data_IF_784446948526
#
_entry.id   IF_784446948526
#
_cell.length_a   1.000
_cell.length_b   1.000
_cell.length_c   1.000
_cell.angle_alpha   90.00
_cell.angle_beta   90.00
_cell.angle_gamma   90.00
#
_symmetry.space_group_name_H-M   'P 1'
#
loop_
_entity.id
_entity.type
_entity.pdbx_description
1 polymer ?
#
# COMPACT_ATOMS: atom_id res chain seq x y z
N UNK A 1 -14.23 -0.63 15.61
CA UNK A 1 -12.40 0.09 15.41
C UNK A 1 -11.81 0.28 14.14
N UNK A 2 -11.03 0.98 13.78
CA UNK A 2 -10.43 1.05 12.80
C UNK A 2 -9.32 0.71 12.05
N UNK A 3 -8.60 -0.08 10.83
CA UNK A 3 -7.10 0.16 11.18
C UNK A 3 -6.83 1.02 9.55
N UNK A 4 -5.78 1.27 9.47
CA UNK A 4 -5.09 1.81 7.84
C UNK A 4 -3.73 0.86 8.19
N UNK A 5 -3.51 0.29 7.41
CA UNK A 5 -2.73 -0.73 7.09
C UNK A 5 -1.49 -0.21 5.88
N UNK A 6 -0.37 -0.47 6.17
CA UNK A 6 0.51 1.06 5.01
C UNK A 6 1.23 -0.33 4.21
N UNK A 7 1.51 -0.70 3.18
CA UNK A 7 2.53 -0.83 2.10
C UNK A 7 3.43 0.29 1.80
N UNK A 8 4.71 -0.60 1.71
CA UNK A 8 6.05 -0.35 1.69
C UNK A 8 6.32 0.87 0.42
N UNK A 9 5.59 1.10 -0.92
CA UNK A 9 5.53 1.90 -1.38
C UNK A 9 4.95 3.31 -1.31
N UNK A 10 3.70 3.01 -1.03
CA UNK A 10 3.01 4.28 -0.17
C UNK A 10 3.82 4.86 1.26
N UNK A 11 4.46 4.53 1.91
CA UNK A 11 5.43 5.21 3.12
C UNK A 11 6.55 5.69 2.27
N UNK A 12 7.25 5.02 1.38
CA UNK A 12 8.79 5.35 0.79
C UNK A 12 8.30 6.71 -0.13
N UNK A 13 7.12 6.96 -1.11
CA UNK A 13 6.78 8.17 -1.94
C UNK A 13 6.33 8.56 -0.33
N UNK A 14 6.24 8.97 0.28
CA UNK A 14 5.68 10.06 1.09
C UNK A 14 7.13 10.65 1.79
N UNK A 15 8.17 9.38 2.39
CA UNK A 15 9.57 9.60 2.77
C UNK A 15 10.05 10.61 1.46
N UNK A 16 10.10 10.10 0.30
CA UNK A 16 10.76 10.70 -0.51
C UNK A 16 10.36 12.36 -0.96
N UNK A 17 8.93 12.77 -0.68
CA UNK A 17 8.27 13.94 -1.00
C UNK A 17 8.60 14.79 0.45
N UNK A 18 9.58 14.69 1.87
CA UNK A 18 9.75 14.77 2.91
C UNK A 18 8.14 14.93 3.53
N UNK A 19 7.22 14.14 3.13
CA UNK A 19 5.46 13.92 3.64
C UNK A 19 5.84 13.29 5.24
N UNK A 20 6.59 12.66 6.02
CA UNK A 20 6.33 12.05 6.56
C UNK A 20 5.48 12.44 7.76
N UNK A 21 5.43 14.12 8.06
CA UNK A 21 4.38 14.15 9.43
C UNK A 21 3.21 14.35 9.02
N UNK A 22 2.89 14.04 7.60
CA UNK A 22 1.35 14.24 7.48
C UNK A 22 0.87 12.55 8.19
N UNK A 23 1.39 11.85 8.36
CA UNK A 23 1.40 10.43 8.48
C UNK A 23 1.32 10.54 10.22
N UNK A 24 2.10 11.45 10.83
CA UNK A 24 1.91 11.57 11.88
C UNK A 24 0.83 12.28 12.60
N UNK A 25 0.46 13.38 11.80
CA UNK A 25 -0.81 14.04 12.14
C UNK A 25 -2.00 13.63 11.81
N UNK A 26 -2.16 12.93 10.55
CA UNK A 26 -3.21 12.11 10.36
C UNK A 26 -3.56 10.72 11.21
N UNK A 27 -2.99 10.22 12.37
CA UNK A 27 -2.59 9.12 13.00
C UNK A 27 -3.57 9.74 14.72
N UNK A 28 -3.45 11.28 14.66
CA UNK A 28 -3.71 12.04 15.79
C UNK A 28 -5.04 11.85 15.57
N UNK A 29 -5.25 12.51 14.37
CA UNK A 29 -7.24 12.36 13.89
C UNK A 29 -7.78 11.30 13.95
N UNK A 30 -6.89 10.34 13.79
CA UNK A 30 -7.36 8.70 13.35
C UNK A 30 -7.82 7.85 14.34
N UNK A 31 -9.45 7.67 14.73
CA UNK A 31 -9.79 6.79 15.23
C UNK A 31 -9.52 5.02 15.25
N UNK A 32 -8.67 4.58 15.55
CA UNK A 32 -8.17 4.06 15.27
C UNK A 32 -6.43 3.47 15.20
N UNK A 33 -5.78 2.51 14.29
CA UNK A 33 -4.65 1.84 14.72
C UNK A 33 -4.02 2.28 13.07
N UNK A 34 -2.64 2.85 13.05
CA UNK A 34 -1.66 2.52 11.62
C UNK A 34 -0.79 1.52 11.73
N UNK A 35 -0.92 0.38 10.85
CA UNK A 35 0.12 -0.93 10.95
C UNK A 35 0.60 -0.87 9.73
N UNK A 36 1.74 -1.70 9.59
CA UNK A 36 2.50 -2.26 9.08
C UNK A 36 3.07 -3.50 9.90
N UNK A 37 3.50 -4.31 8.44
CA UNK A 37 3.85 -5.88 8.73
C UNK A 37 5.07 -5.86 9.02
N UNK A 38 5.87 -7.05 9.54
CA UNK A 38 6.89 -7.18 9.58
C UNK A 38 7.93 -7.44 7.81
N UNK A 39 7.52 -7.87 6.91
CA UNK A 39 7.60 -7.99 5.50
C UNK A 39 7.90 -6.49 4.92
N UNK A 40 7.13 -5.55 5.45
CA UNK A 40 6.76 -4.36 5.10
C UNK A 40 7.96 -3.30 6.06
N UNK A 41 8.37 -3.61 7.44
CA UNK A 41 9.15 -3.03 8.07
C UNK A 41 10.82 -3.58 7.24
N UNK A 42 10.54 -4.68 7.07
CA UNK A 42 11.97 -5.19 6.15
C UNK A 42 11.99 -4.42 4.94
N UNK A 43 11.36 -4.53 4.15
CA UNK A 43 11.23 -3.14 3.09
C UNK A 43 11.67 -1.98 3.26
N UNK A 44 11.06 -1.42 4.25
CA UNK A 44 11.19 0.10 4.10
C UNK A 44 12.18 0.86 5.54
N UNK A 45 12.80 -0.26 6.16
CA UNK A 45 13.66 -0.41 7.09
C UNK A 45 15.25 -0.92 7.04
N UNK A 46 14.90 -2.23 7.37
CA UNK A 46 16.15 -3.01 7.37
C UNK A 46 16.99 -3.36 6.66
N UNK A 47 16.16 -3.69 4.93
CA UNK A 47 16.93 -3.44 4.15
C UNK A 47 17.69 -2.33 3.60
N UNK A 48 16.90 -1.22 3.64
CA UNK A 48 17.45 0.07 3.33
C UNK A 48 18.54 0.44 4.29
N UNK A 49 18.41 0.26 5.57
CA UNK A 49 19.80 0.84 6.39
C UNK A 49 21.19 0.21 5.97
N UNK A 50 21.10 -0.30 5.41
CA UNK A 50 22.61 -1.03 5.23
C UNK A 50 22.68 -0.80 3.39
N UNK A 51 21.87 0.35 3.33
CA UNK A 51 22.20 0.22 1.57
C UNK A 51 22.37 2.28 1.71
N UNK A 52 23.70 2.96 1.85
CA UNK A 52 24.52 3.89 1.98
C UNK A 52 22.74 5.42 1.29
N UNK A 53 22.85 4.64 -0.23
CA UNK A 53 21.90 5.70 -0.68
C UNK A 53 20.47 5.97 -0.46
N UNK A 54 19.44 4.52 0.63
CA UNK A 54 18.77 4.46 1.39
C UNK A 54 18.69 4.61 2.47
N UNK A 55 19.78 4.60 3.28
CA UNK A 55 19.80 5.04 5.15
C UNK A 55 19.28 6.22 5.43
N UNK A 56 18.95 7.04 4.86
CA UNK A 56 18.68 8.65 5.42
C UNK A 56 16.89 8.27 5.22
N UNK A 57 16.45 7.71 4.22
CA UNK A 57 15.09 7.41 4.14
C UNK A 57 14.49 6.54 5.33
N UNK A 58 15.30 5.41 5.39
CA UNK A 58 15.25 4.34 6.39
C UNK A 58 15.02 4.88 7.63
N UNK A 59 16.07 6.02 8.25
CA UNK A 59 15.99 6.39 9.54
C UNK A 59 14.99 6.66 9.62
N UNK A 60 14.46 8.22 8.54
CA UNK A 60 13.05 8.76 9.09
C UNK A 60 12.00 7.68 8.76
N UNK A 61 11.60 6.63 8.09
CA UNK A 61 10.71 5.84 8.52
C UNK A 61 10.61 4.85 9.70
N UNK A 62 12.06 4.72 10.03
CA UNK A 62 11.84 3.90 11.78
C UNK A 62 11.74 4.53 12.44
N UNK A 63 11.61 6.15 12.75
CA UNK A 63 11.03 7.19 13.08
C UNK A 63 9.55 6.97 13.80
N UNK A 64 8.90 6.58 12.46
CA UNK A 64 7.14 6.19 12.99
C UNK A 64 6.82 5.07 13.96
N UNK A 65 8.05 4.27 13.26
CA UNK A 65 7.93 3.22 14.27
C UNK A 65 8.43 3.43 16.24
N UNK A 66 9.09 3.90 16.34
CA UNK A 66 9.64 4.56 17.45
C UNK A 66 8.97 5.19 18.14
N UNK A 67 8.59 6.33 17.67
CA UNK A 67 7.48 6.91 17.53
C UNK A 67 6.02 6.36 18.31
N UNK A 68 5.70 4.90 17.69
CA UNK A 68 3.99 4.55 18.02
C UNK A 68 3.76 5.13 16.69
N UNK A 69 4.19 5.60 15.81
CA UNK A 69 2.63 6.46 14.89
C UNK A 69 2.27 4.98 13.51
N UNK A 70 3.51 3.89 13.60
CA UNK A 70 3.32 2.69 13.13
C UNK A 70 3.44 1.86 14.02
N UNK A 71 2.53 0.87 14.28
CA UNK A 71 2.37 -0.19 14.88
C UNK A 71 2.46 -1.01 14.11
N UNK A 72 2.88 -2.62 15.20
CA UNK A 72 2.58 -3.85 14.89
C UNK A 72 1.18 -4.53 14.94
N UNK A 73 0.91 -5.55 14.18
CA UNK A 73 -0.53 -6.14 14.34
C UNK A 73 -0.76 -7.18 15.78
N UNK A 74 0.61 -7.12 16.41
CA UNK A 74 0.10 -7.83 17.82
C UNK A 74 -0.03 -6.49 18.46
N UNK A 75 -0.46 -5.57 18.74
CA UNK A 75 -1.22 -4.63 19.23
C UNK A 75 -2.74 -4.75 19.47
N UNK A 76 -3.18 -5.71 18.39
CA UNK A 76 -4.60 -6.61 18.60
C UNK A 76 -4.51 -7.90 18.34
N UNK A 77 -3.98 -8.27 19.16
CA UNK A 77 -3.44 -9.90 18.99
C UNK A 77 -4.05 -10.42 17.77
N UNK A 78 -3.13 -10.11 17.06
CA UNK A 78 -3.24 -10.91 16.13
C UNK A 78 -1.07 -11.37 15.50
N UNK A 79 -0.68 -12.85 15.80
CA UNK A 79 0.66 -13.49 16.24
C UNK A 79 1.35 -13.21 14.18
N UNK A 80 2.40 -13.38 14.03
CA UNK A 80 3.04 -12.70 12.60
C UNK A 80 2.79 -14.29 12.38
N UNK A 81 2.76 -15.74 13.24
CA UNK A 81 3.21 -16.53 12.70
C UNK A 81 1.75 -16.91 11.41
N UNK A 82 0.59 -16.37 11.85
CA UNK A 82 -0.91 -16.31 11.38
C UNK A 82 -0.54 -15.58 9.61
N UNK A 83 -0.13 -14.50 10.09
CA UNK A 83 0.31 -13.49 8.56
C UNK A 83 1.50 -14.35 8.24
N UNK A 84 2.23 -14.88 8.62
CA UNK A 84 3.35 -15.37 7.79
C UNK A 84 2.55 -16.80 7.13
N UNK A 85 1.86 -17.33 7.94
CA UNK A 85 1.34 -18.54 7.37
C UNK A 85 0.58 -18.70 6.16
N UNK A 86 -0.71 -17.16 5.78
CA UNK A 86 -1.23 -16.92 5.11
C UNK A 86 -0.68 -16.03 4.15
N UNK A 87 0.11 -15.47 4.43
CA UNK A 87 1.26 -14.81 3.08
C UNK A 87 1.43 -15.67 2.34
N UNK A 88 1.88 -16.90 2.79
CA UNK A 88 2.58 -17.85 1.90
C UNK A 88 1.34 -18.47 0.83
N UNK A 89 0.70 -18.43 1.61
CA UNK A 89 -0.60 -18.95 0.53
C UNK A 89 -1.38 -18.06 -0.61
N UNK A 90 -0.87 -16.85 -0.06
CA UNK A 90 -1.92 -15.56 -0.91
C UNK A 90 -1.04 -15.57 -1.96
N UNK A 91 0.43 -15.55 -1.75
CA UNK A 91 1.94 -15.49 -2.72
C UNK A 91 1.23 -16.36 -3.67
N UNK A 92 1.37 -18.22 -2.80
CA UNK A 92 0.95 -18.74 -4.06
C UNK A 92 0.00 -18.63 -5.15
N UNK A 93 -1.43 -18.40 -4.18
CA UNK A 93 -2.12 -18.62 -5.12
C UNK A 93 -2.35 -17.32 -6.11
N UNK A 94 -1.88 -16.43 -5.80
CA UNK A 94 -1.94 -15.13 -6.50
C UNK A 94 -1.24 -15.15 -7.58
N UNK A 95 0.19 -15.43 -7.46
CA UNK A 95 1.05 -15.92 -8.39
C UNK A 95 0.83 -17.48 -9.75
N UNK A 96 -0.45 -17.89 -9.11
CA UNK A 96 -0.73 -19.03 -10.19
C UNK A 96 -1.93 -18.41 -10.64
N UNK A 97 -3.03 -17.16 -10.49
CA UNK A 97 -3.81 -16.75 -11.20
C UNK A 97 -3.70 -16.78 -12.28
N UNK A 98 -2.82 -16.17 -13.35
CA UNK A 98 -2.68 -15.84 -14.98
C UNK A 98 -1.42 -16.75 -15.25
N UNK A 99 -1.53 -17.22 -16.33
CA UNK A 99 -0.18 -17.96 -16.35
C UNK A 99 -0.38 -18.27 -18.22
N UNK A 100 0.58 -18.34 -18.75
CA UNK A 100 1.43 -18.86 -20.42
C UNK A 100 1.15 -20.96 -20.15
N UNK A 101 1.08 -21.34 -21.18
CA UNK A 101 1.60 -22.45 -21.33
C UNK A 101 2.85 -23.27 -20.40
N UNK A 102 3.62 -21.62 -20.62
CA UNK A 102 5.38 -22.22 -20.52
C UNK A 102 5.64 -21.88 -18.60
N UNK A 103 4.69 -21.13 -17.93
CA UNK A 103 4.62 -20.22 -16.92
C UNK A 103 3.60 -19.41 -16.31
N UNK A 104 3.38 -19.61 -14.96
CA UNK A 104 3.13 -18.42 -14.15
C UNK A 104 3.48 -16.89 -14.17
N UNK A 105 2.66 -16.53 -14.05
CA UNK A 105 2.93 -15.20 -13.91
C UNK A 105 3.11 -14.10 -12.66
N UNK A 106 3.99 -13.90 -12.05
CA UNK A 106 4.57 -12.79 -10.91
C UNK A 106 3.62 -11.76 -10.82
N UNK A 107 2.39 -11.84 -9.90
CA UNK A 107 2.07 -10.69 -9.83
C UNK A 107 1.99 -9.38 -8.20
N UNK A 108 2.87 -10.07 -7.39
CA UNK A 108 2.54 -9.42 -5.70
C UNK A 108 3.81 -10.12 -5.19
N UNK A 109 4.29 -9.37 -4.35
CA UNK A 109 5.40 -9.71 -3.80
C UNK A 109 4.99 -10.05 -1.83
N UNK A 110 6.26 -10.41 -1.56
CA UNK A 110 6.00 -10.56 -0.17
C UNK A 110 5.23 -9.50 0.73
N UNK A 111 5.29 -8.31 0.71
CA UNK A 111 5.06 -7.27 1.10
C UNK A 111 4.07 -7.48 1.02
N UNK A 112 3.26 -7.01 -0.21
CA UNK A 112 1.62 -6.75 -0.88
C UNK A 112 1.01 -7.99 -0.55
N UNK A 113 1.27 -9.48 -0.17
CA UNK A 113 0.82 -10.58 0.38
C UNK A 113 0.78 -10.61 1.94
N UNK A 114 1.45 -9.56 2.39
CA UNK A 114 1.28 -9.41 3.72
C UNK A 114 0.26 -8.75 4.34
N UNK A 115 0.18 -7.70 3.29
CA UNK A 115 -0.52 -6.27 3.84
C UNK A 115 -2.09 -7.33 3.56
N UNK A 116 -2.36 -8.65 2.43
CA UNK A 116 -3.40 -9.01 2.52
C UNK A 116 -3.99 -10.21 3.53
N UNK A 117 -2.98 -10.60 3.68
CA UNK A 117 -2.83 -11.44 4.97
C UNK A 117 -3.41 -11.14 6.09
N UNK A 118 -2.71 -9.58 6.47
CA UNK A 118 -3.37 -8.49 7.71
C UNK A 118 -4.64 -8.43 7.18
N UNK A 119 -5.04 -7.50 6.44
CA UNK A 119 -6.38 -7.44 5.90
C UNK A 119 -7.46 -8.56 6.62
N UNK A 120 -7.24 -9.76 5.78
CA UNK A 120 -7.86 -10.52 5.77
C UNK A 120 -8.13 -11.10 7.55
N UNK A 121 -6.98 -11.56 8.37
CA UNK A 121 -7.21 -11.55 9.66
C UNK A 121 -7.68 -10.40 10.71
N UNK A 122 -7.51 -8.82 10.35
CA UNK A 122 -8.17 -8.14 10.76
C UNK A 122 -9.92 -8.14 10.97
N UNK A 123 -9.85 -8.50 9.28
CA UNK A 123 -11.45 -8.11 8.75
C UNK A 123 -12.62 -9.33 9.58
N UNK A 124 -11.49 -11.25 10.01
CA UNK A 124 -12.17 -11.70 10.51
C UNK A 124 -12.81 -11.66 12.08
N UNK A 125 -11.85 -10.82 12.80
CA UNK A 125 -11.99 -9.91 14.01
C UNK A 125 -13.06 -8.47 13.80
N UNK A 126 -13.79 -8.49 12.82
CA UNK A 126 -14.77 -7.75 12.38
C UNK A 126 -13.64 -5.87 12.55
N UNK A 127 -12.41 -5.78 12.16
CA UNK A 127 -12.29 -4.39 12.24
C UNK A 127 -12.09 -4.13 11.08
N UNK A 128 -12.83 -2.83 10.75
CA UNK A 128 -13.10 -2.37 9.23
C UNK A 128 -11.08 -1.64 8.79
N UNK A 129 -10.81 -2.38 7.72
CA UNK A 129 -9.74 -2.09 7.29
C UNK A 129 -9.80 -0.97 6.16
N UNK A 130 -8.65 -0.13 5.95
CA UNK A 130 -8.35 0.55 4.71
C UNK A 130 -6.95 0.31 4.81
N UNK A 131 -6.52 0.00 3.16
CA UNK A 131 -4.92 -0.10 3.14
C UNK A 131 -4.48 1.16 2.38
N UNK A 132 -2.90 1.48 2.59
CA UNK A 132 -2.69 2.55 1.67
C UNK A 132 -1.82 1.94 0.80
N UNK A 133 -1.92 2.31 -0.23
CA UNK A 133 -1.40 0.85 -1.13
C UNK A 133 -1.54 2.15 -2.31
N UNK A 134 -0.17 2.30 -3.36
CA UNK A 134 0.14 3.00 -4.67
C UNK A 134 0.44 2.54 -5.73
N UNK A 135 0.48 0.89 -5.48
CA UNK A 135 1.02 0.26 -6.37
C UNK A 135 -0.87 -0.40 -7.15
N UNK A 136 -0.32 -0.44 -8.29
CA UNK A 136 -2.26 -0.63 -9.43
C UNK A 136 -2.21 -1.93 -9.61
N UNK A 137 -1.27 -2.81 -9.65
CA UNK A 137 -1.51 -3.96 -10.25
C UNK A 137 -2.54 -4.95 -8.92
N UNK A 138 -2.00 -4.73 -8.00
CA UNK A 138 -2.65 -5.50 -6.45
C UNK A 138 -4.00 -4.89 -6.15
N UNK A 139 -4.12 -3.60 -6.43
CA UNK A 139 -5.47 -3.24 -6.77
C UNK A 139 -6.26 -3.56 -7.96
N UNK A 140 -5.75 -3.62 -9.26
CA UNK A 140 -6.63 -4.10 -10.56
C UNK A 140 -7.27 -5.42 -10.18
N UNK A 141 -6.20 -6.28 -9.39
CA UNK A 141 -6.80 -7.63 -8.70
C UNK A 141 -7.68 -7.89 -7.91
N UNK A 142 -7.89 -6.81 -7.55
CA UNK A 142 -9.22 -7.05 -6.08
C UNK A 142 -10.28 -6.01 -7.06
N UNK A 143 -10.64 -5.00 -7.96
CA UNK A 143 -11.15 -4.09 -8.24
C UNK A 143 -11.72 -4.29 -9.94
N UNK A 144 -10.88 -5.05 -10.99
CA UNK A 144 -10.87 -5.27 -12.12
C UNK A 144 -9.92 -6.23 -12.65
N UNK A 145 -9.91 -7.62 -12.15
CA UNK A 145 -9.63 -8.93 -12.76
C UNK A 145 -8.88 -9.23 -14.35
N UNK A 146 -10.16 -8.69 -14.75
CA UNK A 146 -10.23 -9.02 -16.33
C UNK A 146 -9.58 -7.60 -16.91
N UNK A 147 -9.24 -6.64 -16.14
CA UNK A 147 -8.58 -5.21 -17.21
C UNK A 147 -7.27 -5.49 -16.36
N UNK A 148 -6.71 -6.23 -15.38
CA UNK A 148 -5.34 -6.73 -15.18
C UNK A 148 -5.05 -7.74 -16.39
N UNK A 149 -5.67 -8.91 -16.58
CA UNK A 149 -5.63 -9.44 -17.75
C UNK A 149 -5.10 -8.87 -19.08
N UNK A 150 -5.85 -8.16 -19.21
CA UNK A 150 -5.78 -7.65 -20.52
C UNK A 150 -4.02 -6.65 -20.88
N UNK A 151 -4.42 -6.38 -19.59
CA UNK A 151 -2.89 -5.25 -19.40
C UNK A 151 -1.80 -6.08 -19.45
N UNK A 152 -1.62 -7.32 -18.89
CA UNK A 152 -0.80 -8.13 -18.80
C UNK A 152 -0.42 -8.82 -19.90
N UNK A 153 -1.33 -8.96 -20.61
CA UNK A 153 -1.51 -9.79 -22.27
C UNK A 153 -0.89 -8.89 -23.06
N UNK A 154 -1.23 -7.14 -23.11
CA UNK A 154 -0.77 -6.64 -23.79
C UNK A 154 0.64 -6.27 -23.59
N UNK A 155 1.26 -6.36 -22.57
CA UNK A 155 2.29 -5.48 -21.59
C UNK A 155 3.37 -6.63 -22.21
N UNK A 156 2.64 -8.51 -22.31
CA UNK A 156 3.69 -9.46 -22.51
C UNK A 156 3.78 -9.74 -23.87
N UNK A 157 2.56 -9.26 -24.48
CA UNK A 157 2.25 -9.77 -25.94
C UNK A 157 2.29 -11.13 -26.28
N UNK A 158 1.19 -11.46 -25.34
CA UNK A 158 1.35 -13.19 -25.24
C UNK A 158 -0.42 -13.62 -24.51
N UNK A 159 -0.72 -14.31 -24.93
CA UNK A 159 -2.76 -14.48 -24.25
C UNK A 159 -2.11 -15.48 -22.95
N UNK A 160 -2.96 -14.70 -22.00
CA UNK A 160 -3.01 -15.87 -20.81
C UNK A 160 -4.06 -16.52 -20.36
N UNK A 161 -4.01 -17.50 -19.50
CA UNK A 161 -5.12 -18.22 -18.81
C UNK A 161 -5.52 -17.37 -17.34
N UNK A 162 -6.61 -18.02 -17.22
CA UNK A 162 -6.58 -17.57 -16.08
C UNK A 162 -7.41 -18.58 -14.78
N UNK A 163 -6.91 -18.47 -13.42
CA UNK A 163 -7.03 -19.43 -12.29
C UNK A 163 -7.52 -18.45 -11.56
N UNK A 164 -8.60 -18.99 -10.99
CA UNK A 164 -9.62 -18.00 -9.89
C UNK A 164 -9.10 -18.59 -8.42
N UNK A 165 -8.42 -19.02 -7.92
CA UNK A 165 -8.09 -19.86 -6.82
C UNK A 165 -7.89 -18.42 -5.75
N UNK A 166 -7.83 -17.25 -6.08
CA UNK A 166 -7.11 -16.22 -5.39
C UNK A 166 -8.21 -15.29 -4.93
N UNK A 167 -9.41 -15.33 -5.72
CA UNK A 167 -10.24 -14.19 -5.85
C UNK A 167 -10.90 -13.95 -4.22
N UNK A 168 -10.76 -15.31 -3.78
CA UNK A 168 -11.12 -14.78 -1.87
C UNK A 168 -10.37 -13.92 -1.61
N UNK A 169 -9.19 -13.94 -1.32
CA UNK A 169 -8.41 -12.73 -0.78
C UNK A 169 -8.30 -11.53 -1.23
N UNK A 170 -9.33 -11.18 -2.54
CA UNK A 170 -8.74 -9.97 -3.46
C UNK A 170 -10.41 -9.40 -3.18
N UNK A 171 -11.61 -10.25 -2.23
CA UNK A 171 -13.02 -9.37 -2.29
C UNK A 171 -12.77 -8.10 -1.33
N UNK A 172 -13.39 -7.57 -1.59
CA UNK A 172 -13.97 -5.93 -0.58
C UNK A 172 -12.56 -5.69 0.18
N UNK A 173 -11.54 -5.46 -0.84
CA UNK A 173 -10.22 -4.57 -0.39
C UNK A 173 -11.01 -3.20 -0.50
N UNK A 174 -10.29 -2.60 0.26
CA UNK A 174 -10.49 -1.27 0.35
C UNK A 174 -9.10 -0.16 0.16
N UNK A 175 -8.95 0.46 -0.92
CA UNK A 175 -7.64 1.00 -0.65
C UNK A 175 -7.85 2.35 -0.78
N UNK A 176 -6.67 3.27 -0.32
CA UNK A 176 -6.55 4.69 -0.43
C UNK A 176 -4.66 4.70 -0.73
N UNK A 177 -4.42 5.68 -1.82
CA UNK A 177 -3.45 6.34 -1.97
C UNK A 177 -2.57 7.09 -1.16
N UNK A 178 -1.59 7.34 -1.68
CA UNK A 178 -0.52 8.58 -1.01
C UNK A 178 -0.93 9.75 -1.61
N UNK A 179 -1.30 10.05 -2.47
CA UNK A 179 -2.08 11.14 -3.01
C UNK A 179 -3.81 12.11 -2.46
N UNK A 180 -4.39 10.22 -1.68
CA UNK A 180 -5.87 10.51 -1.30
C UNK A 180 -4.80 11.11 -0.19
N UNK A 181 -4.23 10.46 0.95
CA UNK A 181 -3.69 10.64 2.10
C UNK A 181 -3.20 11.88 2.15
N UNK A 182 -2.40 12.80 1.18
CA UNK A 182 -1.67 14.22 0.77
C UNK A 182 -2.51 15.00 1.10
N UNK A 183 -4.08 14.71 0.16
CA UNK A 183 -5.20 15.53 -0.46
C UNK A 183 -6.15 15.45 1.24
N UNK A 184 -6.39 14.61 1.82
CA UNK A 184 -6.97 14.70 3.14
C UNK A 184 -6.19 15.33 4.11
N UNK A 185 -5.12 15.36 4.43
CA UNK A 185 -4.29 16.21 5.43
C UNK A 185 -4.48 17.98 4.91
N UNK A 186 -4.09 17.98 3.52
CA UNK A 186 -4.59 19.19 3.23
C UNK A 186 -5.53 19.79 3.43
N UNK A 187 -6.81 18.97 3.38
CA UNK A 187 -8.44 19.09 3.42
C UNK A 187 -8.22 19.72 5.36
N UNK A 188 -7.55 18.98 5.96
CA UNK A 188 -7.56 18.95 7.51
C UNK A 188 -6.48 20.47 8.05
N UNK A 189 -6.38 21.20 6.93
CA UNK A 189 -5.25 22.22 7.55
C UNK A 189 -3.66 21.53 8.19
N UNK A 190 -3.43 20.51 7.79
CA UNK A 190 -2.48 19.46 8.51
C UNK A 190 -1.11 20.48 7.71
N UNK A 191 -1.25 20.76 6.32
CA UNK A 191 -0.18 21.46 5.52
C UNK A 191 -0.39 22.84 5.85
N UNK A 192 0.38 23.16 6.48
CA UNK A 192 0.48 24.82 6.60
C UNK A 192 0.24 25.73 5.24
N UNK A 193 0.73 25.06 4.56
CA UNK A 193 0.49 26.62 2.80
C UNK A 193 -0.68 25.49 2.52
N UNK A 194 -1.29 26.26 2.50
CA UNK A 194 -3.19 25.91 1.91
C UNK A 194 -3.70 26.38 0.43
N UNK A 195 -2.18 26.54 -0.81
CA UNK A 195 -2.28 27.38 -1.85
C UNK A 195 -2.54 25.53 -2.59
N UNK A 196 -3.49 26.03 -3.74
CA UNK A 196 -3.36 25.47 -4.96
C UNK A 196 -2.87 24.92 -5.54
N UNK A 197 -1.37 25.67 -5.71
CA UNK A 197 0.01 25.50 -6.24
C UNK A 197 0.53 24.50 -5.33
N UNK A 198 0.36 24.34 -4.04
CA UNK A 198 1.05 23.24 -2.96
C UNK A 198 0.64 22.08 -3.28
N UNK A 199 -1.07 21.94 -3.07
CA UNK A 199 -1.45 20.78 -3.26
C UNK A 199 -0.97 20.29 -4.74
N UNK A 200 -0.89 20.74 -5.74
CA UNK A 200 -0.73 20.07 -7.08
C UNK A 200 0.60 19.73 -6.91
N UNK A 201 1.83 20.79 -6.45
CA UNK A 201 3.02 20.39 -6.13
C UNK A 201 3.17 18.65 -5.59
N UNK A 202 2.74 18.83 -4.40
CA UNK A 202 2.31 17.55 -3.68
C UNK A 202 2.24 16.05 -4.51
N UNK A 203 0.84 16.69 -5.34
CA UNK A 203 0.43 15.28 -5.89
C UNK A 203 1.19 14.85 -6.81
N UNK A 204 1.89 15.66 -8.20
CA UNK A 204 2.82 15.26 -8.73
C UNK A 204 3.80 15.24 -8.62
N UNK A 205 4.61 15.33 -6.87
CA UNK A 205 5.87 14.94 -6.35
C UNK A 205 5.45 13.59 -5.94
N UNK A 206 4.55 12.94 -5.37
CA UNK A 206 3.94 11.89 -4.96
C UNK A 206 3.73 10.96 -6.49
N UNK A 207 3.17 11.27 -7.50
CA UNK A 207 3.25 10.66 -8.85
C UNK A 207 4.28 10.66 -9.10
N UNK A 208 5.56 11.24 -9.62
CA UNK A 208 6.61 11.12 -9.89
C UNK A 208 7.73 10.48 -8.49
N UNK A 209 7.62 10.28 -8.10
CA UNK A 209 8.09 9.17 -6.85
C UNK A 209 7.36 7.83 -6.46
N UNK A 210 6.31 7.40 -7.38
CA UNK A 210 5.94 5.70 -7.24
C UNK A 210 4.53 6.15 -7.12
N UNK A 211 3.28 6.80 -6.87
CA UNK A 211 2.16 6.93 -6.71
C UNK A 211 1.32 6.21 -8.40
N UNK A 212 1.06 5.10 -7.93
CA UNK A 212 0.56 4.77 -9.62
C UNK A 212 -1.32 5.75 -9.64
N UNK A 213 -1.02 6.95 -10.37
CA UNK A 213 -2.63 8.27 -10.38
C UNK A 213 -1.80 8.87 -12.00
N UNK A 214 -3.19 9.01 -12.81
CA UNK A 214 -2.53 9.65 -13.82
C UNK A 214 -3.03 11.08 -13.81
N UNK A 215 -2.46 12.21 -15.06
CA UNK A 215 -2.69 13.30 -14.82
C UNK A 215 -4.25 13.99 -14.64
N UNK A 216 -4.78 13.47 -14.91
CA UNK A 216 -6.56 13.70 -15.32
C UNK A 216 -7.06 12.76 -13.76
N UNK A 217 -7.09 12.23 -12.70
CA UNK A 217 -6.65 12.04 -11.57
C UNK A 217 -6.56 13.05 -10.94
N UNK A 218 -5.70 13.75 -10.63
CA UNK A 218 -5.18 14.21 -10.01
C UNK A 218 -5.56 15.81 -10.08
N UNK A 219 -6.12 16.06 -11.43
CA UNK A 219 -7.05 17.60 -11.07
C UNK A 219 -8.23 17.24 -11.07
N UNK A 220 -8.94 16.24 -10.90
CA UNK A 220 -10.01 15.19 -10.23
C UNK A 220 -10.00 15.72 -8.62
N UNK A 221 -8.89 15.23 -7.88
CA UNK A 221 -8.79 15.62 -6.50
C UNK A 221 -8.48 17.23 -6.23
N UNK A 222 -8.68 17.48 -7.20
CA UNK A 222 -8.09 19.43 -6.91
C UNK A 222 -9.27 19.56 -7.16
N UNK A 223 -10.31 19.76 -7.65
CA UNK A 223 -11.46 19.94 -7.61
C UNK A 223 -12.48 19.66 -6.53
N UNK A 224 -12.44 18.64 -6.12
CA UNK A 224 -12.91 18.00 -4.37
C UNK A 224 -12.53 19.46 -3.43
#
# INVERSE_FOLDING_TARGET
MKALIFDSGTLITLSMNCLLDIVRELKKGFDGKFLITKDVKYEIVDRPLNIKKYKLGALRLKSLIDDKTLEFPDSLDIKDGDISRLTNEILKSSNSTFYTEKRAIHIIDQGEASILALNFLLKKKGINVLIAMDERTTRMLSEKPENLKNLLEHKLHTKLKQNRSSEEFFKSLNFVRSTELIYVAFKKGIIKNQSKEMLDAMLYGAKFKGASISGDEIKEIERL
#
